data_IF_645642929506
#
_entry.id   IF_645642929506
#
_cell.length_a   1.000
_cell.length_b   1.000
_cell.length_c   1.000
_cell.angle_alpha   90.00
_cell.angle_beta   90.00
_cell.angle_gamma   90.00
#
_symmetry.space_group_name_H-M   'P 1'
#
loop_
_entity.id
_entity.type
_entity.pdbx_description
1 polymer ?
#
# COMPACT_ATOMS: atom_id res chain seq x y z
N UNK A 1 -12.56 35.47 -54.39
CA UNK A 1 -11.47 34.83 -53.43
C UNK A 1 -10.63 35.86 -52.83
N UNK A 2 -11.30 36.52 -51.92
CA UNK A 2 -10.60 38.02 -51.23
C UNK A 2 -10.83 37.58 -49.76
N UNK A 3 -12.21 37.08 -49.24
CA UNK A 3 -12.39 37.49 -47.84
C UNK A 3 -11.77 36.53 -46.67
N UNK A 4 -11.25 35.06 -47.23
CA UNK A 4 -10.77 33.84 -46.66
C UNK A 4 -9.39 34.61 -45.71
N UNK A 5 -8.48 35.29 -46.28
CA UNK A 5 -7.23 35.79 -46.08
C UNK A 5 -7.02 36.56 -45.01
N UNK A 6 -8.54 37.25 -44.91
CA UNK A 6 -8.59 38.21 -43.55
C UNK A 6 -8.75 38.01 -42.39
N UNK A 7 -9.56 36.51 -42.35
CA UNK A 7 -9.92 35.98 -41.27
C UNK A 7 -8.72 35.15 -40.63
N UNK A 8 -8.07 34.74 -41.38
CA UNK A 8 -7.28 33.23 -40.95
C UNK A 8 -6.44 34.54 -40.07
N UNK A 9 -5.84 35.74 -40.78
CA UNK A 9 -4.71 36.96 -40.26
C UNK A 9 -5.56 37.39 -38.54
N UNK A 10 -6.45 37.76 -38.74
CA UNK A 10 -7.17 38.24 -37.45
C UNK A 10 -7.20 37.00 -36.47
N UNK A 11 -7.51 35.70 -36.79
CA UNK A 11 -6.98 34.91 -36.12
C UNK A 11 -5.73 34.05 -35.92
N UNK A 12 -4.77 34.62 -36.02
CA UNK A 12 -3.36 34.83 -35.69
C UNK A 12 -3.07 35.64 -34.52
N UNK A 13 -3.72 36.86 -35.32
CA UNK A 13 -3.21 38.26 -34.21
C UNK A 13 -4.08 37.61 -33.09
N UNK A 14 -5.05 37.24 -32.79
CA UNK A 14 -6.21 36.97 -31.59
C UNK A 14 -5.32 35.64 -30.93
N UNK A 15 -5.26 34.60 -31.32
CA UNK A 15 -3.98 33.35 -30.92
C UNK A 15 -2.83 34.09 -29.98
N UNK A 16 -2.08 34.96 -30.96
CA UNK A 16 -0.69 35.75 -30.48
C UNK A 16 -0.84 36.00 -29.60
N UNK A 17 -2.16 36.84 -29.09
CA UNK A 17 -2.66 38.11 -28.26
C UNK A 17 -2.98 37.26 -27.25
N UNK A 18 -3.53 36.16 -26.86
CA UNK A 18 -3.97 35.00 -25.99
C UNK A 18 -2.55 34.56 -25.75
N UNK A 19 -1.98 34.20 -26.62
CA UNK A 19 -0.44 33.44 -26.04
C UNK A 19 -0.11 34.42 -24.89
N UNK A 20 0.59 36.15 -25.35
CA UNK A 20 1.31 36.99 -24.74
C UNK A 20 0.44 36.90 -23.57
N UNK A 21 -1.18 37.02 -23.17
CA UNK A 21 -2.01 37.34 -22.22
C UNK A 21 -1.60 35.99 -20.94
N UNK A 22 -1.50 34.83 -21.59
CA UNK A 22 -1.33 33.63 -20.84
C UNK A 22 0.14 33.74 -20.45
N UNK A 23 1.53 33.96 -21.41
CA UNK A 23 2.25 34.01 -20.55
C UNK A 23 2.58 34.98 -19.57
N UNK A 24 1.71 36.55 -19.79
CA UNK A 24 1.67 37.28 -18.84
C UNK A 24 1.14 37.03 -17.42
N UNK A 25 -0.29 35.98 -17.30
CA UNK A 25 -0.69 35.51 -16.46
C UNK A 25 -0.08 34.57 -15.75
N UNK A 26 0.51 34.15 -16.33
CA UNK A 26 1.74 32.51 -16.34
C UNK A 26 2.56 33.69 -14.98
N UNK A 27 3.19 34.34 -16.02
CA UNK A 27 4.66 34.81 -14.76
C UNK A 27 4.04 35.91 -13.78
N UNK A 28 3.25 36.24 -13.68
CA UNK A 28 2.28 37.17 -12.71
C UNK A 28 1.91 36.37 -11.65
N UNK A 29 1.15 35.00 -11.81
CA UNK A 29 0.45 33.98 -10.85
C UNK A 29 1.42 33.29 -10.69
N UNK A 30 2.79 32.90 -10.95
CA UNK A 30 3.96 32.20 -10.94
C UNK A 30 4.79 32.06 -9.60
N UNK A 31 5.15 33.01 -9.30
CA UNK A 31 5.66 33.22 -7.60
C UNK A 31 4.89 33.17 -7.21
N UNK A 32 3.62 33.61 -6.66
CA UNK A 32 2.42 33.60 -5.78
C UNK A 32 2.49 32.16 -5.51
N UNK A 33 2.05 31.33 -6.55
CA UNK A 33 1.54 30.04 -6.57
C UNK A 33 3.44 28.94 -6.29
N UNK A 34 4.69 30.11 -6.04
CA UNK A 34 5.77 29.14 -5.95
C UNK A 34 6.00 29.21 -4.38
N UNK A 35 5.80 30.58 -4.13
CA UNK A 35 5.96 30.94 -2.68
C UNK A 35 4.89 29.95 -1.70
N UNK A 36 3.37 29.69 -1.75
CA UNK A 36 2.46 28.98 -0.77
C UNK A 36 2.64 27.68 -1.37
N UNK A 37 3.18 27.13 -2.44
CA UNK A 37 3.83 25.60 -2.90
C UNK A 37 5.03 25.25 -1.64
N UNK A 38 6.19 26.57 -1.42
CA UNK A 38 7.22 26.43 -0.55
C UNK A 38 6.33 26.22 0.55
N UNK A 39 5.79 27.13 1.16
CA UNK A 39 5.28 26.94 2.52
C UNK A 39 4.60 26.60 3.01
N UNK A 40 3.51 25.71 2.21
CA UNK A 40 3.27 24.11 2.15
C UNK A 40 4.04 22.97 2.41
N UNK A 41 5.25 23.24 1.36
CA UNK A 41 5.81 22.05 1.60
C UNK A 41 7.20 22.08 2.95
N UNK A 42 6.86 23.15 3.44
CA UNK A 42 7.62 23.51 4.81
C UNK A 42 6.72 23.02 5.73
N UNK A 43 5.71 23.48 5.62
CA UNK A 43 4.81 22.72 6.68
C UNK A 43 4.64 21.52 6.59
N UNK A 44 4.21 20.44 6.02
CA UNK A 44 4.54 18.96 5.39
C UNK A 44 5.75 18.77 5.98
N UNK A 45 7.09 19.33 6.13
CA UNK A 45 8.58 18.67 6.52
C UNK A 45 8.58 19.02 7.91
N UNK A 46 7.98 20.09 8.50
CA UNK A 46 8.37 20.59 9.75
C UNK A 46 7.06 19.41 10.41
N UNK A 47 5.31 18.84 9.84
CA UNK A 47 4.71 18.00 10.53
C UNK A 47 5.14 16.52 10.42
N UNK A 48 6.01 16.30 9.01
CA UNK A 48 6.57 14.93 9.17
C UNK A 48 7.66 14.93 9.89
N UNK A 49 8.49 15.87 10.24
CA UNK A 49 9.67 15.62 11.04
C UNK A 49 8.99 15.99 12.65
N UNK A 50 8.07 16.10 12.97
CA UNK A 50 7.07 16.15 14.26
C UNK A 50 6.55 14.44 14.62
N UNK A 51 5.90 14.11 13.44
CA UNK A 51 5.52 12.59 13.21
C UNK A 51 6.68 11.46 13.40
N UNK A 52 7.26 12.05 12.95
CA UNK A 52 8.82 11.26 12.79
C UNK A 52 9.23 10.90 14.39
N UNK A 53 9.62 11.97 14.65
CA UNK A 53 10.23 12.29 16.41
C UNK A 53 9.02 11.13 17.11
N UNK A 54 7.74 11.14 16.73
CA UNK A 54 6.77 10.33 17.63
C UNK A 54 7.05 9.21 18.19
N UNK A 55 6.42 8.88 19.46
CA UNK A 55 7.11 7.34 20.19
C UNK A 55 6.35 6.33 19.31
N UNK A 56 5.18 6.62 18.59
CA UNK A 56 4.23 5.82 17.66
C UNK A 56 4.99 5.57 16.40
N UNK A 57 5.38 6.54 16.21
CA UNK A 57 6.96 6.04 15.02
C UNK A 57 8.27 5.17 15.28
N UNK A 58 8.43 5.57 16.17
CA UNK A 58 9.65 4.78 16.56
C UNK A 58 9.41 2.81 16.95
N UNK A 59 8.26 2.71 17.55
CA UNK A 59 7.33 1.63 17.50
C UNK A 59 7.41 0.70 16.41
N UNK A 60 6.54 1.63 15.18
CA UNK A 60 6.66 1.20 14.13
C UNK A 60 7.54 0.83 12.91
N UNK A 61 8.91 1.67 13.15
CA UNK A 61 9.88 0.84 12.64
C UNK A 61 10.23 -0.48 12.47
N UNK A 62 10.45 -0.93 14.17
CA UNK A 62 10.83 -2.43 14.21
C UNK A 62 9.42 -3.44 13.56
N UNK A 63 8.30 -3.08 14.00
CA UNK A 63 7.33 -3.79 13.43
C UNK A 63 7.33 -4.15 12.05
N UNK A 64 7.29 -2.97 11.32
CA UNK A 64 7.59 -2.65 9.97
C UNK A 64 8.29 -4.05 9.60
N UNK A 65 9.56 -4.25 9.79
CA UNK A 65 10.73 -4.97 9.62
C UNK A 65 10.34 -6.02 9.93
N UNK A 66 9.37 -6.45 11.09
CA UNK A 66 8.95 -7.82 11.40
C UNK A 66 8.00 -8.45 10.16
N UNK A 67 6.81 -7.52 10.05
CA UNK A 67 5.36 -7.49 9.14
C UNK A 67 6.13 -7.94 7.62
N UNK A 68 7.49 -7.23 7.43
CA UNK A 68 8.02 -7.43 6.08
C UNK A 68 8.78 -8.96 5.51
N UNK A 69 9.38 -9.55 6.58
CA UNK A 69 9.85 -10.57 6.64
C UNK A 69 9.13 -11.78 7.02
N UNK A 70 8.42 -11.70 7.74
CA UNK A 70 7.25 -13.05 7.93
C UNK A 70 6.45 -12.97 7.75
N UNK A 71 5.35 -11.94 7.75
CA UNK A 71 4.19 -11.63 6.81
C UNK A 71 3.90 -11.67 4.93
N UNK A 72 5.09 -11.34 4.54
CA UNK A 72 5.14 -11.50 2.94
C UNK A 72 5.11 -12.97 2.59
N UNK A 73 3.96 -12.87 1.19
CA UNK A 73 3.43 -14.06 0.79
C UNK A 73 4.88 -14.31 0.17
N UNK A 74 5.06 -15.87 0.58
CA UNK A 74 5.70 -16.94 -0.18
C UNK A 74 6.41 -16.60 -1.54
N UNK A 75 7.78 -16.33 -1.67
CA UNK A 75 8.38 -16.18 -3.57
C UNK A 75 8.20 -17.86 -3.86
N UNK A 76 6.90 -17.81 -5.07
CA UNK A 76 7.25 -18.97 -6.10
C UNK A 76 8.32 -20.10 -5.75
N UNK A 77 9.54 -19.98 -6.11
CA UNK A 77 10.91 -20.78 -5.57
C UNK A 77 10.45 -21.64 -4.37
N UNK A 78 10.01 -21.15 -2.87
CA UNK A 78 9.26 -21.89 -1.79
C UNK A 78 8.07 -22.70 -1.68
N UNK A 79 7.18 -22.43 -2.97
CA UNK A 79 6.35 -23.30 -3.06
C UNK A 79 6.47 -25.04 -3.18
N UNK A 80 8.04 -25.23 -3.61
CA UNK A 80 8.08 -26.38 -3.75
C UNK A 80 8.35 -27.52 -2.41
N UNK A 81 9.42 -26.77 -1.71
CA UNK A 81 9.55 -26.84 -0.48
C UNK A 81 7.89 -27.37 0.61
N UNK A 82 7.57 -26.16 0.22
CA UNK A 82 5.86 -26.07 1.16
C UNK A 82 4.91 -27.43 0.43
N UNK A 83 5.35 -28.29 -0.64
CA UNK A 83 4.44 -28.93 -1.39
C UNK A 83 5.34 -30.45 -0.59
N UNK A 84 6.30 -29.96 -0.63
CA UNK A 84 7.05 -31.41 0.13
C UNK A 84 6.83 -31.46 1.71
N UNK A 85 6.84 -30.31 2.11
CA UNK A 85 6.43 -30.38 4.22
C UNK A 85 4.83 -30.67 4.10
N UNK A 86 3.78 -30.23 3.09
CA UNK A 86 2.78 -31.07 3.26
C UNK A 86 2.48 -32.47 3.08
N UNK A 87 3.62 -33.14 1.96
CA UNK A 87 3.32 -34.49 1.84
C UNK A 87 4.08 -35.37 3.29
N UNK A 88 5.35 -34.56 4.19
CA UNK A 88 5.93 -34.97 4.98
C UNK A 88 4.79 -35.19 5.72
N UNK A 89 4.11 -34.56 6.24
CA UNK A 89 2.99 -34.19 7.24
C UNK A 89 2.05 -35.32 6.98
N UNK A 90 1.09 -35.85 5.84
CA UNK A 90 0.54 -36.55 4.97
C UNK A 90 1.30 -38.19 5.64
N UNK A 91 2.79 -38.12 5.38
CA UNK A 91 3.03 -39.30 5.82
C UNK A 91 2.80 -39.96 7.57
N UNK A 92 3.22 -38.53 8.35
CA UNK A 92 3.34 -38.65 9.47
C UNK A 92 1.76 -38.84 10.14
N UNK A 93 1.19 -38.25 9.30
CA UNK A 93 -0.67 -39.33 9.83
C UNK A 93 -0.48 -40.17 9.59
N UNK A 94 -0.18 -40.88 8.53
CA UNK A 94 -0.32 -42.06 7.62
C UNK A 94 0.18 -43.06 8.69
N UNK A 95 1.79 -43.06 8.87
CA UNK A 95 2.35 -43.57 10.26
C UNK A 95 2.08 -43.67 11.26
N UNK A 96 1.25 -43.47 11.60
CA UNK A 96 0.33 -42.82 13.18
C UNK A 96 1.84 -42.26 14.03
N UNK A 97 2.63 -41.16 13.42
CA UNK A 97 3.68 -40.85 14.22
C UNK A 97 3.41 -39.77 15.56
N UNK A 98 2.11 -39.26 15.60
CA UNK A 98 1.64 -38.56 16.82
C UNK A 98 1.14 -39.14 17.79
N UNK A 99 1.18 -40.45 17.88
CA UNK A 99 1.33 -41.22 19.53
C UNK A 99 2.47 -40.60 20.00
N UNK A 100 3.88 -40.17 19.22
CA UNK A 100 5.14 -40.31 19.81
C UNK A 100 5.52 -39.33 19.87
N UNK A 101 4.58 -37.66 20.00
CA UNK A 101 4.91 -36.25 20.07
C UNK A 101 4.61 -36.07 21.84
N UNK A 102 5.78 -35.54 22.24
CA UNK A 102 5.42 -34.74 23.50
C UNK A 102 4.43 -33.67 23.75
N UNK A 103 3.72 -33.48 24.83
CA UNK A 103 2.68 -32.53 24.57
C UNK A 103 3.31 -31.23 24.31
N UNK A 104 4.11 -30.64 25.16
CA UNK A 104 4.59 -29.45 24.46
C UNK A 104 4.83 -28.86 22.87
N UNK A 105 5.42 -30.11 22.39
CA UNK A 105 5.17 -30.39 20.69
C UNK A 105 3.13 -30.30 20.28
N UNK A 106 2.77 -31.32 20.86
CA UNK A 106 1.18 -31.05 20.41
C UNK A 106 0.71 -29.68 20.75
N UNK A 107 1.41 -29.10 22.42
CA UNK A 107 0.36 -27.79 22.10
C UNK A 107 0.93 -26.72 21.34
N UNK A 108 2.10 -26.88 20.81
CA UNK A 108 2.95 -25.89 19.92
C UNK A 108 2.31 -25.87 18.19
N UNK A 109 1.42 -27.41 18.36
CA UNK A 109 1.08 -27.74 16.83
C UNK A 109 -0.29 -27.17 16.78
N UNK A 110 -1.13 -27.20 18.07
CA UNK A 110 -2.30 -26.68 17.88
C UNK A 110 -2.39 -25.22 17.91
N UNK A 111 -1.61 -24.48 18.46
CA UNK A 111 -1.88 -23.23 18.42
C UNK A 111 -1.28 -22.38 16.89
N UNK A 112 -0.19 -23.18 16.39
CA UNK A 112 0.18 -23.10 15.22
C UNK A 112 -1.23 -22.97 14.53
N UNK A 113 -2.11 -24.26 14.25
CA UNK A 113 -2.58 -24.91 13.45
C UNK A 113 -4.21 -23.45 13.83
N UNK A 114 -4.33 -23.07 14.95
CA UNK A 114 -5.52 -22.34 15.27
C UNK A 114 -5.33 -20.65 14.96
N UNK A 115 -3.89 -20.29 14.76
CA UNK A 115 -3.35 -19.56 14.26
C UNK A 115 -4.11 -18.59 12.80
N UNK A 116 -3.47 -20.17 11.94
CA UNK A 116 -4.09 -20.31 10.33
C UNK A 116 -5.30 -20.34 10.68
N UNK A 117 -6.30 -21.00 11.43
CA UNK A 117 -7.29 -21.10 11.56
C UNK A 117 -7.80 -19.45 11.73
N UNK A 118 -7.77 -18.60 12.34
CA UNK A 118 -8.09 -17.31 12.55
C UNK A 118 -7.73 -16.36 11.34
N UNK A 119 -6.49 -16.77 10.91
CA UNK A 119 -6.58 -16.12 9.55
C UNK A 119 -7.52 -16.19 8.56
N UNK A 120 -8.18 -17.42 8.42
CA UNK A 120 -9.18 -17.52 7.41
C UNK A 120 -10.48 -16.64 7.96
N UNK A 121 -11.20 -16.54 9.31
CA UNK A 121 -12.04 -15.66 10.16
C UNK A 121 -11.58 -14.11 9.75
N UNK A 122 -10.29 -13.50 9.59
CA UNK A 122 -9.54 -12.62 9.39
C UNK A 122 -10.47 -11.79 7.74
N UNK A 123 -9.35 -12.83 7.24
CA UNK A 123 -10.17 -12.96 4.99
C UNK A 123 -11.63 -12.96 5.38
N UNK A 124 -12.61 -13.83 6.34
CA UNK A 124 -14.00 -13.69 5.71
C UNK A 124 -14.08 -12.02 6.46
N UNK A 125 -13.92 -11.59 7.46
CA UNK A 125 -14.27 -10.36 7.64
C UNK A 125 -13.66 -9.27 6.97
N UNK A 126 -12.22 -9.39 6.28
CA UNK A 126 -12.27 -8.48 4.95
C UNK A 126 -12.93 -8.52 3.85
N UNK A 127 -13.59 -9.85 3.52
CA UNK A 127 -14.57 -10.04 2.72
C UNK A 127 -15.86 -9.37 2.84
N UNK A 128 -16.42 -9.42 3.94
CA UNK A 128 -17.41 -8.68 4.32
C UNK A 128 -17.66 -7.22 4.53
N UNK A 129 -16.51 -6.57 4.69
CA UNK A 129 -16.63 -5.36 5.12
C UNK A 129 -16.73 -4.69 6.49
N UNK A 130 -17.79 -6.13 7.25
CA UNK A 130 -18.24 -5.57 8.56
C UNK A 130 -17.09 -6.78 9.52
N UNK A 131 -17.28 -6.02 10.58
CA UNK A 131 -16.87 -6.34 11.81
C UNK A 131 -17.58 -7.41 12.42
N UNK A 132 -18.87 -7.02 12.54
CA UNK A 132 -19.87 -7.75 13.55
C UNK A 132 -21.26 -7.93 12.23
N UNK A 133 -21.26 -9.27 12.35
CA UNK A 133 -22.44 -10.17 11.67
C UNK A 133 -22.52 -9.72 10.27
N UNK A 134 -23.04 -10.17 9.15
CA UNK A 134 -23.89 -9.78 8.48
C UNK A 134 -25.21 -8.86 8.51
N UNK A 135 -25.00 -7.19 8.09
CA UNK A 135 -26.13 -6.61 8.04
C UNK A 135 -27.48 -6.91 7.59
N UNK A 136 -28.63 -7.46 7.99
CA UNK A 136 -29.60 -8.49 7.61
C UNK A 136 -30.80 -7.41 7.36
#
# INVERSE_FOLDING_TARGET
>A
MSTSLSIAKLAKIVRGRTMTLMHELTETYRPAASVQKERLMELIKEKAEAATKSELAKKLRPLKGFYTLEMAPPRMAEMDKLQADIALAKEFFKNKCYYYITVRQAWLLFLVCTEVFLWFFLGETIGKFHIVGYLV
#
